data_IF_354770253601
#
_entry.id   IF_354770253601
#
_cell.length_a   1.000
_cell.length_b   1.000
_cell.length_c   1.000
_cell.angle_alpha   90.00
_cell.angle_beta   90.00
_cell.angle_gamma   90.00
#
_symmetry.space_group_name_H-M   'P 1'
#
loop_
_entity.id
_entity.type
_entity.pdbx_description
1 polymer ?
#
# COMPACT_ATOMS: atom_id res chain seq x y z
N UNK A 1 -30.12 -3.82 39.04
CA UNK A 1 -31.24 -3.23 39.62
C UNK A 1 -30.75 -2.28 40.91
N UNK A 2 -31.46 -1.31 40.81
CA UNK A 2 -31.56 -0.75 42.00
C UNK A 2 -32.18 -1.62 43.47
N UNK A 3 -31.81 -2.14 44.44
CA UNK A 3 -32.70 -2.99 45.61
C UNK A 3 -33.41 -2.47 46.16
N UNK A 4 -34.87 -2.25 45.20
CA UNK A 4 -36.30 -1.46 45.85
C UNK A 4 -36.50 -2.21 46.68
N UNK A 5 -36.77 -2.40 48.39
CA UNK A 5 -37.38 -2.90 48.84
C UNK A 5 -39.27 -2.69 49.30
N UNK A 6 -40.21 -3.42 49.14
CA UNK A 6 -40.83 -2.98 49.10
C UNK A 6 -41.68 -4.11 50.18
N UNK A 7 -42.77 -3.63 51.03
CA UNK A 7 -43.49 -4.08 52.35
C UNK A 7 -44.82 -5.12 52.29
N UNK A 8 -44.90 -5.40 50.31
CA UNK A 8 -45.89 -5.95 50.19
C UNK A 8 -46.03 -6.64 48.68
N UNK A 9 -46.51 -8.12 48.56
CA UNK A 9 -45.97 -8.46 47.35
C UNK A 9 -46.75 -7.72 46.52
N UNK A 10 -47.95 -7.05 46.07
CA UNK A 10 -48.36 -6.58 45.71
C UNK A 10 -47.91 -5.22 44.55
N UNK A 11 -47.12 -4.86 46.04
CA UNK A 11 -46.01 -3.47 45.67
C UNK A 11 -45.25 -3.91 44.58
N UNK A 12 -44.64 -5.35 44.84
CA UNK A 12 -43.36 -5.67 43.82
C UNK A 12 -43.90 -5.64 42.47
N UNK A 13 -45.17 -6.75 42.68
CA UNK A 13 -45.64 -6.87 41.01
C UNK A 13 -46.40 -5.85 40.29
N UNK A 14 -46.95 -4.97 41.02
CA UNK A 14 -46.92 -3.69 40.32
C UNK A 14 -46.28 -2.99 39.82
N UNK A 15 -44.70 -2.60 40.73
CA UNK A 15 -43.52 -2.12 40.33
C UNK A 15 -43.15 -2.98 39.33
N UNK A 16 -43.03 -4.04 39.30
CA UNK A 16 -42.18 -5.19 38.29
C UNK A 16 -42.85 -4.75 36.80
N UNK A 17 -44.19 -4.69 36.76
CA UNK A 17 -44.92 -4.49 35.75
C UNK A 17 -45.07 -3.47 35.15
N UNK A 18 -44.88 -1.91 36.22
CA UNK A 18 -45.26 -0.38 35.47
C UNK A 18 -43.72 0.60 35.03
N UNK A 19 -42.31 -0.82 35.36
CA UNK A 19 -41.44 -0.43 35.35
C UNK A 19 -40.88 -1.57 34.17
N UNK A 20 -41.17 -2.62 33.41
CA UNK A 20 -40.95 -3.45 32.93
C UNK A 20 -40.12 -4.58 33.25
N UNK A 21 -39.97 -4.46 34.57
CA UNK A 21 -38.77 -5.25 35.12
C UNK A 21 -38.88 -6.80 35.67
N UNK A 22 -39.72 -7.40 34.43
CA UNK A 22 -40.03 -8.36 34.09
C UNK A 22 -39.56 -9.36 33.60
N UNK A 23 -37.89 -8.56 33.49
CA UNK A 23 -36.59 -9.94 32.14
C UNK A 23 -35.76 -9.94 33.32
N UNK A 24 -35.35 -11.43 33.25
CA UNK A 24 -34.35 -11.84 34.38
C UNK A 24 -32.67 -10.93 33.93
N UNK A 25 -32.21 -10.63 34.73
CA UNK A 25 -30.98 -10.36 34.35
C UNK A 25 -29.94 -11.01 34.66
N UNK A 26 -29.27 -11.28 33.15
CA UNK A 26 -28.12 -12.07 32.90
C UNK A 26 -27.10 -11.47 32.82
N UNK A 27 -26.68 -10.14 33.04
CA UNK A 27 -25.98 -9.92 32.50
C UNK A 27 -25.19 -9.76 34.05
N UNK A 28 -23.21 -10.11 34.18
CA UNK A 28 -22.33 -9.64 34.75
C UNK A 28 -22.56 -10.35 36.01
N UNK A 29 -22.15 -10.39 37.03
CA UNK A 29 -22.49 -11.43 38.12
C UNK A 29 -23.54 -11.56 38.25
N UNK A 30 -24.75 -11.59 37.88
CA UNK A 30 -26.05 -12.19 38.39
C UNK A 30 -26.10 -13.36 37.60
N UNK A 31 -25.24 -13.70 36.36
CA UNK A 31 -25.25 -14.64 35.99
C UNK A 31 -24.99 -16.28 36.84
N UNK A 32 -23.96 -15.30 37.80
CA UNK A 32 -23.51 -16.44 38.54
C UNK A 32 -24.23 -17.15 39.73
N UNK A 33 -25.48 -16.49 40.33
CA UNK A 33 -26.54 -16.53 41.07
C UNK A 33 -27.43 -17.74 41.00
N UNK A 34 -27.36 -18.08 39.27
CA UNK A 34 -27.98 -19.23 38.93
C UNK A 34 -27.66 -20.13 38.15
N UNK A 35 -26.29 -20.26 37.91
CA UNK A 35 -25.29 -21.20 37.99
C UNK A 35 -25.32 -22.39 37.73
N UNK A 36 -25.85 -23.03 39.23
CA UNK A 36 -26.62 -24.02 39.95
C UNK A 36 -27.70 -24.48 39.33
N UNK A 37 -28.65 -23.77 38.91
CA UNK A 37 -29.45 -24.39 38.00
C UNK A 37 -29.45 -25.04 36.49
N UNK A 38 -28.44 -24.28 36.39
CA UNK A 38 -28.26 -24.62 34.54
C UNK A 38 -26.58 -25.43 34.13
N UNK A 39 -27.06 -26.58 33.55
CA UNK A 39 -25.63 -27.13 33.03
C UNK A 39 -25.24 -26.74 32.14
N UNK A 40 -23.72 -25.90 31.39
CA UNK A 40 -23.46 -25.84 30.14
C UNK A 40 -22.18 -26.56 29.43
N UNK A 41 -22.03 -28.14 30.38
CA UNK A 41 -20.94 -29.01 30.29
C UNK A 41 -21.31 -29.16 28.66
N UNK A 42 -22.18 -29.13 27.95
CA UNK A 42 -22.01 -29.46 26.41
C UNK A 42 -21.88 -28.88 25.86
N UNK A 43 -21.73 -27.03 26.08
CA UNK A 43 -21.67 -26.05 25.13
C UNK A 43 -19.89 -25.74 25.18
N UNK A 44 -19.00 -26.36 25.53
CA UNK A 44 -17.95 -26.38 25.99
C UNK A 44 -16.98 -27.70 24.30
N UNK A 45 -16.23 -27.08 23.97
CA UNK A 45 -15.42 -27.79 22.65
C UNK A 45 -15.06 -29.20 22.99
N UNK A 46 -14.30 -28.90 24.29
CA UNK A 46 -13.82 -29.97 24.64
C UNK A 46 -14.98 -31.09 25.42
N UNK A 47 -16.11 -31.36 25.20
CA UNK A 47 -17.00 -32.24 26.11
C UNK A 47 -16.82 -33.57 25.07
N UNK A 48 -16.18 -34.49 25.82
CA UNK A 48 -15.94 -35.98 25.42
C UNK A 48 -17.12 -36.83 26.41
N UNK A 49 -18.15 -37.68 25.50
CA UNK A 49 -18.68 -38.12 26.72
C UNK A 49 -18.36 -39.01 26.74
N UNK A 50 -18.28 -39.48 28.16
CA UNK A 50 -18.24 -40.13 29.47
C UNK A 50 -17.28 -39.43 30.79
N UNK A 51 -16.63 -38.60 30.40
CA UNK A 51 -15.33 -37.97 31.35
C UNK A 51 -16.56 -37.20 32.79
N UNK A 52 -16.63 -37.29 33.83
CA UNK A 52 -17.22 -35.75 34.77
C UNK A 52 -16.27 -34.83 34.78
N UNK A 53 -16.43 -34.25 34.04
CA UNK A 53 -15.02 -33.00 34.11
C UNK A 53 -15.94 -31.99 35.40
N UNK A 54 -14.30 -32.18 36.44
CA UNK A 54 -14.28 -31.48 37.44
C UNK A 54 -14.24 -30.36 36.99
N UNK A 55 -14.63 -28.80 37.24
CA UNK A 55 -14.47 -27.69 37.09
C UNK A 55 -13.04 -27.18 37.04
N UNK A 56 -11.76 -27.75 37.12
CA UNK A 56 -10.47 -27.90 37.23
C UNK A 56 -10.45 -26.06 36.10
N UNK A 57 -10.14 -24.88 36.75
CA UNK A 57 -10.21 -24.10 36.19
C UNK A 57 -9.07 -23.48 35.19
N UNK A 58 -8.69 -24.82 34.27
CA UNK A 58 -8.06 -24.44 32.76
C UNK A 58 -8.51 -24.37 32.28
N UNK A 59 -8.17 -23.41 31.67
CA UNK A 59 -9.26 -23.00 30.47
C UNK A 59 -8.17 -23.45 29.00
N UNK A 60 -8.78 -24.62 28.08
CA UNK A 60 -7.76 -24.86 27.18
C UNK A 60 -7.38 -24.26 26.48
N UNK A 61 -6.49 -24.68 26.12
CA UNK A 61 -4.95 -23.53 25.74
C UNK A 61 -5.23 -23.27 23.60
N UNK A 62 -6.60 -22.95 23.34
CA UNK A 62 -7.16 -22.92 22.12
C UNK A 62 -6.59 -21.37 21.69
N UNK A 63 -6.03 -21.24 20.00
CA UNK A 63 -5.68 -20.08 19.92
C UNK A 63 -6.76 -19.16 20.55
N UNK A 64 -5.82 -18.29 21.39
CA UNK A 64 -6.55 -17.07 21.69
C UNK A 64 -7.29 -16.23 20.76
N UNK A 65 -8.25 -15.23 21.25
CA UNK A 65 -8.44 -14.05 20.24
C UNK A 65 -7.32 -13.13 20.29
N UNK A 66 -6.64 -12.66 19.46
CA UNK A 66 -5.53 -12.01 19.41
C UNK A 66 -5.85 -10.73 18.65
N UNK A 67 -5.60 -9.55 19.11
CA UNK A 67 -6.12 -7.87 18.95
C UNK A 67 -4.63 -7.30 18.45
N UNK A 68 -4.48 -6.88 17.48
CA UNK A 68 -3.64 -6.49 17.03
C UNK A 68 -3.70 -4.65 16.91
N UNK A 69 -3.14 -4.15 17.81
CA UNK A 69 -2.93 -2.62 18.05
C UNK A 69 -2.64 -1.94 16.96
N UNK A 70 -1.79 -2.03 16.17
CA UNK A 70 -1.44 -1.57 15.07
C UNK A 70 -2.10 -1.61 14.10
N UNK A 71 -2.66 -3.05 13.24
CA UNK A 71 -3.45 -3.01 12.78
C UNK A 71 -4.98 -3.09 12.69
N UNK A 72 -5.41 -2.32 13.79
CA UNK A 72 -6.54 -2.69 14.54
C UNK A 72 -7.38 -3.81 13.94
N UNK A 73 -6.47 -4.81 13.75
CA UNK A 73 -7.52 -6.30 13.55
C UNK A 73 -7.73 -7.32 14.60
N UNK A 74 -9.04 -7.56 14.44
CA UNK A 74 -9.54 -9.15 15.45
C UNK A 74 -8.87 -10.24 14.86
N UNK A 75 -7.99 -11.31 15.09
CA UNK A 75 -7.75 -12.32 14.38
C UNK A 75 -9.09 -13.85 15.89
N UNK A 76 -9.73 -13.92 14.91
CA UNK A 76 -10.54 -14.99 15.48
C UNK A 76 -9.60 -16.23 15.77
N UNK A 77 -10.21 -17.57 16.76
CA UNK A 77 -9.64 -18.41 16.84
C UNK A 77 -9.94 -19.48 15.66
N UNK A 78 -10.80 -19.11 14.37
CA UNK A 78 -11.10 -19.70 13.34
C UNK A 78 -9.93 -19.33 12.07
N UNK A 79 -9.31 -18.29 12.48
CA UNK A 79 -8.21 -17.57 11.73
C UNK A 79 -8.95 -16.38 10.76
N UNK A 80 -10.03 -16.15 10.65
CA UNK A 80 -10.88 -15.22 10.12
C UNK A 80 -9.92 -13.97 10.73
N UNK A 81 -9.88 -12.82 10.00
CA UNK A 81 -9.29 -11.22 10.50
C UNK A 81 -10.88 -10.53 10.37
N UNK A 82 -10.75 -9.77 11.61
CA UNK A 82 -11.77 -8.74 11.46
C UNK A 82 -12.14 -7.19 11.62
N UNK A 83 -12.07 -6.31 10.71
CA UNK A 83 -11.58 -5.39 10.98
C UNK A 83 -12.36 -4.07 11.86
N UNK A 84 -11.12 -3.08 12.01
CA UNK A 84 -12.31 -2.20 13.26
C UNK A 84 -13.12 -0.99 12.58
N UNK A 85 -14.01 -0.40 12.64
CA UNK A 85 -15.20 0.44 12.05
C UNK A 85 -14.66 1.56 11.81
N UNK A 86 -13.82 1.91 12.69
CA UNK A 86 -13.34 2.93 12.35
C UNK A 86 -12.70 3.41 10.32
N UNK A 87 -12.13 2.44 10.38
CA UNK A 87 -11.91 2.20 8.82
C UNK A 87 -12.37 1.76 7.91
N UNK A 88 -13.42 1.79 8.01
CA UNK A 88 -15.19 1.05 7.32
C UNK A 88 -14.71 2.18 5.74
N UNK A 89 -14.68 3.19 6.13
CA UNK A 89 -14.40 4.25 5.18
C UNK A 89 -13.92 3.29 3.53
N UNK A 90 -11.91 2.61 4.13
CA UNK A 90 -11.19 2.25 3.55
C UNK A 90 -11.95 0.76 2.80
N UNK A 91 -12.18 0.36 4.01
CA UNK A 91 -12.63 -1.05 3.43
C UNK A 91 -13.97 -1.16 2.63
N UNK A 92 -14.24 -0.06 2.19
CA UNK A 92 -15.08 0.05 1.24
C UNK A 92 -15.00 0.73 -0.02
N UNK A 93 -13.83 1.10 0.22
CA UNK A 93 -12.85 1.52 -0.75
C UNK A 93 -12.28 0.83 -2.05
N UNK A 94 -13.02 1.12 -3.54
CA UNK A 94 -12.61 0.29 -4.61
C UNK A 94 -11.44 0.88 -5.17
N UNK A 95 -10.35 0.56 -5.08
CA UNK A 95 -8.94 0.74 -6.03
C UNK A 95 -9.44 0.17 -7.27
N UNK A 96 -8.69 1.21 -8.55
CA UNK A 96 -8.87 0.51 -9.62
C UNK A 96 -8.09 -0.72 -9.94
N UNK A 97 -8.60 -1.33 -10.86
CA UNK A 97 -7.42 -2.65 -11.07
C UNK A 97 -6.12 -1.88 -11.48
N UNK A 98 -5.08 -2.06 -10.91
CA UNK A 98 -3.40 -2.03 -11.17
C UNK A 98 -3.31 -1.45 -12.27
N UNK A 99 -3.51 -0.23 -13.17
CA UNK A 99 -2.68 -0.51 -14.48
C UNK A 99 -1.55 -1.19 -14.54
N UNK A 100 -1.26 -1.91 -14.80
CA UNK A 100 0.21 -2.77 -15.08
C UNK A 100 0.40 -1.81 -16.49
N UNK A 101 1.43 -0.94 -15.88
CA UNK A 101 1.93 0.25 -17.63
C UNK A 101 2.88 -1.16 -18.16
N UNK A 102 1.88 -1.67 -18.89
CA UNK A 102 2.54 -2.71 -20.08
C UNK A 102 3.51 -1.75 -20.84
N UNK A 103 5.07 -1.70 -20.80
CA UNK A 103 5.63 -0.66 -21.24
C UNK A 103 5.50 -1.52 -22.94
N UNK A 104 4.64 -1.01 -23.91
CA UNK A 104 4.24 -1.06 -25.12
C UNK A 104 5.74 -0.57 -25.51
N UNK A 105 6.41 -1.76 -26.10
CA UNK A 105 7.41 -1.26 -27.18
C UNK A 105 7.44 -0.58 -28.53
N UNK A 106 6.32 0.28 -28.10
CA UNK A 106 5.90 1.25 -29.53
C UNK A 106 7.35 2.36 -29.68
N UNK A 107 8.41 2.14 -29.90
CA UNK A 107 9.08 3.02 -30.31
C UNK A 107 8.86 4.26 -31.02
N UNK A 108 7.52 4.07 -32.19
CA UNK A 108 7.16 5.02 -32.41
C UNK A 108 6.04 6.15 -31.55
N UNK A 109 5.72 5.72 -30.21
CA UNK A 109 4.82 6.49 -29.60
C UNK A 109 5.51 7.13 -28.78
N UNK A 110 7.08 7.06 -28.63
CA UNK A 110 7.70 7.74 -27.98
C UNK A 110 8.45 8.90 -28.20
N UNK A 111 8.47 9.23 -29.42
CA UNK A 111 8.86 10.45 -30.43
C UNK A 111 7.40 11.05 -30.82
N UNK A 112 6.18 10.85 -30.62
CA UNK A 112 4.91 11.72 -30.18
C UNK A 112 4.60 12.48 -28.78
N UNK A 113 4.73 11.05 -27.73
CA UNK A 113 5.06 11.44 -26.25
C UNK A 113 5.77 12.67 -25.83
N UNK A 114 7.36 12.72 -26.66
CA UNK A 114 8.38 13.50 -26.82
C UNK A 114 8.01 14.89 -26.69
N UNK A 115 7.36 15.10 -28.53
CA UNK A 115 6.86 15.93 -28.68
C UNK A 115 6.23 16.91 -27.60
N UNK A 116 4.98 15.98 -27.73
CA UNK A 116 3.81 16.96 -26.56
C UNK A 116 4.34 17.47 -25.14
N UNK A 117 5.18 16.36 -24.74
CA UNK A 117 6.52 17.02 -23.56
C UNK A 117 6.67 18.58 -23.80
N UNK A 118 7.50 18.45 -25.04
CA UNK A 118 8.28 19.81 -25.84
C UNK A 118 7.20 20.85 -25.80
N UNK A 119 5.53 20.20 -26.14
CA UNK A 119 4.73 21.61 -26.40
C UNK A 119 4.43 21.84 -25.05
N UNK A 120 4.54 21.07 -24.23
CA UNK A 120 3.89 21.23 -22.98
C UNK A 120 5.20 22.39 -22.18
N UNK A 121 6.26 22.67 -22.46
CA UNK A 121 7.67 23.17 -21.58
C UNK A 121 8.45 22.55 -21.16
N UNK A 122 8.17 20.94 -21.47
CA UNK A 122 9.23 20.56 -20.80
C UNK A 122 10.41 20.27 -21.87
N UNK A 123 11.94 21.09 -21.88
CA UNK A 123 12.91 21.09 -22.61
C UNK A 123 13.80 20.53 -21.35
N UNK A 124 13.49 19.54 -21.74
CA UNK A 124 15.05 18.82 -21.18
C UNK A 124 16.42 19.42 -21.60
N UNK A 125 17.65 19.57 -21.39
CA UNK A 125 18.77 20.41 -21.61
C UNK A 125 19.63 20.06 -22.93
N UNK A 126 18.91 18.65 -23.44
CA UNK A 126 19.55 18.42 -24.92
C UNK A 126 19.41 19.26 -25.76
N UNK A 127 18.90 20.76 -25.99
CA UNK A 127 18.10 21.38 -26.97
C UNK A 127 20.10 22.29 -27.06
N UNK A 128 20.63 22.37 -26.22
CA UNK A 128 21.64 23.05 -25.86
C UNK A 128 22.75 22.65 -26.33
N UNK A 129 22.87 20.98 -26.00
CA UNK A 129 23.55 20.02 -26.49
C UNK A 129 23.99 19.67 -27.81
N UNK A 130 22.57 19.50 -28.36
CA UNK A 130 22.28 19.38 -29.67
C UNK A 130 22.72 20.70 -30.92
N UNK A 131 22.40 21.27 -29.83
CA UNK A 131 23.36 22.87 -30.49
C UNK A 131 24.14 23.09 -30.79
N UNK A 132 25.76 22.57 -29.74
CA UNK A 132 27.00 22.45 -30.03
C UNK A 132 27.66 21.53 -30.55
N UNK A 133 26.49 20.46 -30.61
CA UNK A 133 27.27 19.89 -31.55
C UNK A 133 27.00 19.77 -32.99
N UNK A 134 26.18 20.16 -33.21
CA UNK A 134 25.92 20.90 -34.76
C UNK A 134 27.29 21.85 -34.86
N UNK A 135 27.62 23.00 -33.75
CA UNK A 135 28.51 24.22 -34.30
C UNK A 135 29.47 23.24 -34.18
N UNK A 136 30.18 22.48 -33.79
CA UNK A 136 31.19 22.14 -34.04
C UNK A 136 31.30 21.16 -34.56
N UNK A 137 30.70 20.15 -35.17
CA UNK A 137 30.87 19.75 -37.08
C UNK A 137 31.28 20.51 -37.97
N UNK A 138 30.27 21.92 -37.89
CA UNK A 138 30.49 23.07 -38.48
C UNK A 138 31.93 23.57 -38.84
N UNK A 139 32.52 24.26 -37.39
CA UNK A 139 34.07 24.19 -37.22
C UNK A 139 34.93 23.23 -37.51
N UNK A 140 34.66 21.78 -37.43
CA UNK A 140 35.68 20.95 -37.38
C UNK A 140 35.40 21.20 -39.17
N UNK A 141 34.73 21.25 -39.66
CA UNK A 141 34.78 21.11 -41.18
C UNK A 141 35.03 22.62 -42.10
N UNK A 142 35.40 23.68 -41.58
CA UNK A 142 35.32 24.61 -41.76
C UNK A 142 37.11 25.15 -41.18
N UNK A 143 37.67 24.48 -40.26
CA UNK A 143 39.24 24.24 -40.06
C UNK A 143 39.90 23.14 -40.54
N UNK A 144 39.12 22.07 -41.23
CA UNK A 144 40.00 21.10 -42.40
C UNK A 144 39.69 22.05 -43.43
N UNK A 145 39.00 22.46 -43.95
CA UNK A 145 38.97 23.37 -45.58
C UNK A 145 40.16 24.35 -45.21
N UNK A 146 39.84 25.12 -44.75
CA UNK A 146 41.16 26.42 -44.30
C UNK A 146 42.24 25.40 -44.57
N UNK A 147 43.15 24.41 -43.53
CA UNK A 147 43.92 23.81 -43.19
C UNK A 147 44.25 22.98 -44.87
N UNK A 148 43.67 22.49 -45.19
CA UNK A 148 43.66 22.25 -46.77
C UNK A 148 44.01 23.16 -47.80
N UNK A 149 43.20 24.28 -47.72
CA UNK A 149 43.26 25.03 -48.83
C UNK A 149 45.03 26.08 -48.59
N UNK A 150 45.45 26.16 -47.17
CA UNK A 150 46.83 26.89 -46.65
C UNK A 150 47.80 26.20 -46.82
N UNK A 151 47.44 24.66 -46.44
CA UNK A 151 48.83 23.52 -47.48
C UNK A 151 48.76 23.32 -48.39
N UNK A 152 47.44 23.36 -49.03
CA UNK A 152 48.21 23.80 -50.88
C UNK A 152 48.82 24.98 -51.24
N UNK A 153 48.41 26.02 -50.80
CA UNK A 153 49.21 27.30 -51.20
C UNK A 153 50.50 27.11 -50.70
N UNK A 154 51.29 26.44 -49.63
CA UNK A 154 52.27 26.47 -48.79
C UNK A 154 53.44 25.73 -49.92
N UNK A 155 52.66 24.56 -50.48
CA UNK A 155 53.80 24.02 -51.94
C UNK A 155 54.29 24.74 -52.65
N UNK A 156 53.66 26.03 -52.81
CA UNK A 156 54.34 26.96 -54.19
C UNK A 156 55.02 28.44 -53.00
N UNK A 157 54.32 28.64 -51.97
CA UNK A 157 54.68 30.02 -51.05
C UNK A 157 56.41 29.40 -50.31
N UNK A 158 56.32 28.29 -49.33
CA UNK A 158 57.38 28.45 -48.75
C UNK A 158 58.49 27.69 -49.52
N UNK A 159 58.49 26.70 -50.69
CA UNK A 159 59.55 26.28 -51.66
C UNK A 159 59.81 26.97 -52.46
N UNK A 160 60.77 28.21 -52.05
CA UNK A 160 61.05 29.67 -52.74
C UNK A 160 62.80 28.55 -52.84
N UNK A 161 63.24 28.20 -52.51
CA UNK A 161 64.45 27.61 -52.56
C UNK A 161 64.52 26.14 -53.29
N UNK A 162 63.52 25.22 -53.92
CA UNK A 162 63.83 24.25 -54.55
C UNK A 162 64.61 23.49 -55.46
N UNK A 163 64.91 22.91 -54.81
CA UNK A 163 66.44 22.14 -55.93
C UNK A 163 65.62 20.69 -56.53
N UNK A 164 65.55 20.54 -57.96
CA UNK A 164 65.36 19.20 -58.02
C UNK A 164 66.75 18.28 -58.64
N UNK A 165 66.39 16.99 -57.89
CA UNK A 165 67.34 15.94 -57.74
C UNK A 165 67.78 15.31 -59.00
N UNK A 166 67.11 15.03 -59.95
CA UNK A 166 67.20 14.49 -61.14
C UNK A 166 66.94 15.39 -62.26
N UNK A 167 67.78 15.54 -63.18
CA UNK A 167 68.10 16.22 -64.36
C UNK A 167 68.27 15.32 -65.65
N UNK A 168 67.37 15.78 -66.57
CA UNK A 168 66.83 14.82 -67.68
C UNK A 168 67.74 15.51 -68.69
#
# INVERSE_FOLDING_TARGET
>A
MRGESFYSTEAVQGHMNDKSHCKLFTDGDAALEFADFYDFRSSYPDHGEGEDVVMSGELPAGKNLEYDDESMELILPSGARVGHRSLMRYYKQRFGLSRAVAVAKNKKAVGRVLQQYKALGWTSSTGAALARERDMQYLQRMKSKWMLKTGMSNNATKQMHFRMQVRF
#
